data_IF_028954164595
#
_entry.id   IF_028954164595
#
_cell.length_a   1.000
_cell.length_b   1.000
_cell.length_c   1.000
_cell.angle_alpha   90.00
_cell.angle_beta   90.00
_cell.angle_gamma   90.00
#
_symmetry.space_group_name_H-M   'P 1'
#
loop_
_entity.id
_entity.type
_entity.pdbx_description
1 polymer ?
#
# COMPACT_ATOMS: atom_id res chain seq x y z
N UNK A 1 8.49 -10.80 -29.25
CA UNK A 1 8.12 -9.26 -29.44
C UNK A 1 6.80 -9.06 -28.53
N UNK A 2 6.40 -9.95 -27.51
CA UNK A 2 5.62 -10.74 -26.81
C UNK A 2 5.67 -10.69 -25.38
N UNK A 3 6.60 -10.01 -24.64
CA UNK A 3 7.38 -10.80 -23.27
C UNK A 3 6.41 -9.40 -22.13
N UNK A 4 5.74 -8.65 -22.52
CA UNK A 4 5.38 -7.40 -21.52
C UNK A 4 4.39 -7.77 -20.93
N UNK A 5 3.07 -8.12 -21.27
CA UNK A 5 2.11 -8.79 -20.92
C UNK A 5 1.75 -9.78 -20.35
N UNK A 6 2.85 -10.68 -19.75
CA UNK A 6 3.04 -11.83 -18.68
C UNK A 6 3.16 -12.03 -17.08
N UNK A 7 2.51 -10.45 -17.14
CA UNK A 7 2.06 -10.50 -15.54
C UNK A 7 1.25 -10.58 -15.41
N UNK A 8 0.96 -11.26 -14.16
CA UNK A 8 -0.52 -12.17 -13.73
C UNK A 8 -1.40 -10.35 -13.36
N UNK A 9 -2.75 -10.74 -13.37
CA UNK A 9 -3.80 -9.47 -13.33
C UNK A 9 -3.94 -9.03 -12.06
N UNK A 10 -4.64 -8.17 -11.62
CA UNK A 10 -4.74 -8.60 -9.98
C UNK A 10 -6.35 -9.22 -10.08
N UNK A 11 -6.51 -9.45 -8.43
CA UNK A 11 -8.07 -9.71 -8.58
C UNK A 11 -8.70 -8.66 -8.28
N UNK A 12 -10.29 -8.68 -8.86
CA UNK A 12 -10.95 -7.41 -8.98
C UNK A 12 -11.56 -7.32 -7.84
N UNK A 13 -11.42 -5.73 -6.81
CA UNK A 13 -12.05 -5.39 -5.55
C UNK A 13 -13.27 -5.32 -5.99
N UNK A 14 -14.08 -6.31 -4.81
CA UNK A 14 -16.01 -6.62 -4.68
C UNK A 14 -16.39 -5.39 -4.54
N UNK A 15 -17.01 -5.13 -6.07
CA UNK A 15 -18.15 -3.94 -5.87
C UNK A 15 -18.82 -4.13 -4.54
N UNK A 16 -18.59 -3.10 -3.76
CA UNK A 16 -19.36 -2.72 -3.01
C UNK A 16 -20.64 -1.87 -2.92
N UNK A 17 -21.46 -2.24 -3.80
CA UNK A 17 -23.17 -1.21 -3.76
C UNK A 17 -23.82 -0.78 -2.67
N UNK A 18 -23.65 0.64 -2.06
CA UNK A 18 -24.49 1.02 -0.73
C UNK A 18 -25.30 2.30 -1.35
N UNK A 19 -26.06 1.81 -2.16
CA UNK A 19 -27.31 3.18 -2.31
C UNK A 19 -28.07 3.35 -0.62
N UNK A 20 -28.52 4.62 -0.55
CA UNK A 20 -29.60 4.91 0.77
C UNK A 20 -28.42 5.72 1.49
N UNK A 21 -29.09 6.98 2.37
CA UNK A 21 -30.24 7.55 2.18
C UNK A 21 -29.94 9.26 2.39
N UNK A 22 -30.06 10.18 1.80
CA UNK A 22 -30.54 11.57 2.28
C UNK A 22 -31.66 12.30 3.59
N UNK A 23 -31.54 12.30 4.43
CA UNK A 23 -32.79 13.08 4.83
C UNK A 23 -31.92 14.03 5.78
N UNK A 24 -32.73 15.07 5.63
CA UNK A 24 -32.15 16.70 5.96
C UNK A 24 -33.15 17.14 7.27
N UNK A 25 -32.20 17.80 8.35
CA UNK A 25 -32.96 18.18 9.60
C UNK A 25 -32.06 19.21 10.42
N UNK A 26 -32.46 20.62 10.46
CA UNK A 26 -31.46 21.41 10.99
C UNK A 26 -30.93 21.60 12.44
N UNK A 27 -29.64 21.95 12.62
CA UNK A 27 -29.04 22.43 13.96
C UNK A 27 -28.91 22.24 15.25
N UNK A 28 -28.24 21.88 15.65
CA UNK A 28 -27.26 22.23 17.06
C UNK A 28 -25.90 22.45 16.80
N UNK A 29 -25.43 23.06 17.67
CA UNK A 29 -23.95 23.85 17.60
C UNK A 29 -23.43 22.89 18.68
N UNK A 30 -21.70 23.03 18.08
CA UNK A 30 -20.52 23.07 19.26
C UNK A 30 -19.68 21.58 19.00
N UNK A 31 -18.87 22.67 18.47
CA UNK A 31 -17.11 21.72 18.75
C UNK A 31 -16.88 20.26 18.69
N UNK A 32 -17.87 19.63 17.75
CA UNK A 32 -17.57 18.08 17.55
C UNK A 32 -16.95 17.72 16.46
N UNK A 33 -15.85 16.77 16.64
CA UNK A 33 -14.98 16.58 14.76
C UNK A 33 -15.93 15.93 14.22
N UNK A 34 -16.02 16.76 12.46
CA UNK A 34 -16.92 16.04 11.85
C UNK A 34 -15.80 14.97 11.20
N UNK A 35 -16.38 13.79 11.82
CA UNK A 35 -16.20 12.26 11.55
C UNK A 35 -16.99 12.10 9.93
N UNK A 36 -15.93 11.80 9.19
CA UNK A 36 -16.11 11.12 7.69
C UNK A 36 -15.51 10.56 7.99
N UNK A 37 -16.19 9.43 7.82
CA UNK A 37 -15.85 7.66 7.96
C UNK A 37 -16.27 7.57 6.16
N UNK A 38 -14.64 7.12 5.30
CA UNK A 38 -14.57 6.89 4.11
C UNK A 38 -13.71 5.38 4.41
N UNK A 39 -14.57 4.37 4.52
CA UNK A 39 -13.88 2.84 4.83
C UNK A 39 -13.57 2.75 6.33
N UNK A 40 -12.08 2.10 6.71
CA UNK A 40 -11.20 2.07 8.29
C UNK A 40 -10.73 3.16 8.69
N UNK A 41 -10.79 4.48 8.20
CA UNK A 41 -9.54 5.49 8.26
C UNK A 41 -10.72 6.78 9.05
N UNK A 42 -10.52 6.80 9.99
CA UNK A 42 -11.03 8.32 10.76
C UNK A 42 -10.39 9.35 10.30
N UNK A 43 -10.91 10.20 10.26
CA UNK A 43 -10.79 11.62 9.25
C UNK A 43 -10.90 12.74 11.11
N UNK A 44 -10.17 13.71 11.59
CA UNK A 44 -10.34 14.49 12.75
C UNK A 44 -9.70 15.91 11.78
N UNK A 45 -11.01 16.42 11.34
CA UNK A 45 -10.25 18.06 10.98
C UNK A 45 -10.26 19.16 12.16
N UNK A 46 -9.57 19.51 12.19
CA UNK A 46 -9.50 20.85 13.00
C UNK A 46 -9.23 22.33 12.73
N UNK A 47 -9.85 23.06 13.07
CA UNK A 47 -9.76 24.33 12.16
C UNK A 47 -10.86 25.72 13.16
N UNK A 48 -9.85 26.41 13.33
CA UNK A 48 -10.65 28.04 13.56
C UNK A 48 -11.61 28.50 13.21
N UNK A 49 -12.69 28.67 13.80
CA UNK A 49 -14.17 28.97 13.49
C UNK A 49 -14.14 30.33 13.28
N UNK A 50 -12.98 31.08 13.68
CA UNK A 50 -12.86 32.64 13.79
C UNK A 50 -12.06 32.87 12.18
N UNK A 51 -11.92 33.57 11.60
CA UNK A 51 -11.57 33.77 10.48
C UNK A 51 -11.57 35.42 10.32
N UNK A 52 -10.48 35.87 10.57
CA UNK A 52 -10.05 37.41 10.26
C UNK A 52 -10.94 37.80 8.30
N UNK A 53 -11.23 38.97 8.67
CA UNK A 53 -11.89 39.74 7.33
C UNK A 53 -10.77 40.04 6.55
N UNK A 54 -9.81 40.33 6.82
CA UNK A 54 -8.69 40.37 6.36
C UNK A 54 -7.67 39.34 5.52
N UNK A 55 -6.92 39.46 4.77
CA UNK A 55 -5.73 38.34 4.02
C UNK A 55 -5.26 37.49 5.54
N UNK A 56 -5.94 36.25 5.86
CA UNK A 56 -4.64 36.08 6.55
C UNK A 56 -4.28 34.43 6.31
N UNK A 57 -3.47 33.59 6.72
CA UNK A 57 -3.08 32.08 6.71
C UNK A 57 -3.29 31.73 8.10
N UNK A 58 -4.04 30.39 7.66
CA UNK A 58 -4.99 29.52 8.24
C UNK A 58 -4.21 28.15 8.56
N UNK A 59 -3.92 27.44 9.74
CA UNK A 59 -2.79 26.33 9.64
C UNK A 59 -4.43 25.23 10.17
N UNK A 60 -4.27 24.26 9.80
CA UNK A 60 -5.60 23.09 9.61
C UNK A 60 -4.54 22.03 9.81
N UNK A 61 -4.70 21.35 11.50
CA UNK A 61 -4.05 19.91 11.20
C UNK A 61 -5.00 18.93 11.13
N UNK A 62 -4.56 17.61 10.24
CA UNK A 62 -5.16 17.20 10.18
C UNK A 62 -4.48 15.41 10.31
N UNK A 63 -5.61 14.86 11.35
CA UNK A 63 -5.29 13.75 11.99
C UNK A 63 -5.67 12.72 10.99
N UNK A 64 -5.18 11.64 10.70
CA UNK A 64 -5.86 10.48 10.35
C UNK A 64 -5.18 8.96 10.62
N UNK A 65 -6.53 8.10 11.55
CA UNK A 65 -5.61 7.12 12.01
C UNK A 65 -6.60 5.78 11.50
N UNK A 66 -5.53 4.94 11.15
CA UNK A 66 -6.30 4.00 10.68
C UNK A 66 -6.06 2.45 11.13
N UNK A 67 -6.76 2.34 11.36
CA UNK A 67 -7.49 0.71 12.43
C UNK A 67 -7.00 -0.32 11.49
N UNK A 68 -5.79 -0.96 12.08
CA UNK A 68 -5.00 -2.29 11.88
C UNK A 68 -6.01 -3.64 11.57
N UNK A 69 -6.34 -3.67 10.60
CA UNK A 69 -6.94 -4.48 9.67
C UNK A 69 -6.02 -5.97 9.82
N UNK A 70 -5.70 -6.78 11.35
CA UNK A 70 -4.68 -8.29 10.98
C UNK A 70 -5.66 -8.98 9.42
N UNK A 71 -6.52 -8.65 8.76
CA UNK A 71 -7.38 -9.82 8.28
C UNK A 71 -7.51 -9.66 6.92
N UNK A 72 -7.66 -8.00 6.45
CA UNK A 72 -8.23 -7.81 5.44
C UNK A 72 -7.61 -6.61 4.46
N UNK A 73 -5.93 -6.41 4.19
CA UNK A 73 -5.10 -5.61 3.57
C UNK A 73 -5.21 -5.88 2.17
N UNK A 74 -5.57 -4.94 0.90
CA UNK A 74 -4.66 -5.03 -0.12
C UNK A 74 -3.67 -5.94 -0.52
N UNK A 75 -3.78 -6.70 -2.01
CA UNK A 75 -2.63 -7.61 -2.11
C UNK A 75 -1.47 -6.32 -2.60
N UNK A 76 -0.06 -6.66 -2.05
CA UNK A 76 1.03 -5.97 -2.66
C UNK A 76 1.49 -6.32 -4.06
N UNK A 77 1.98 -5.50 -4.25
CA UNK A 77 2.57 -5.92 -5.87
C UNK A 77 4.39 -5.02 -5.16
N UNK A 78 5.27 -6.29 -4.94
CA UNK A 78 6.66 -5.62 -5.11
C UNK A 78 7.95 -6.14 -6.14
N UNK A 79 8.52 -4.81 -6.81
CA UNK A 79 9.53 -5.36 -7.21
C UNK A 79 10.35 -5.50 -6.95
N UNK A 80 11.27 -6.16 -6.73
CA UNK A 80 12.44 -6.42 -5.95
C UNK A 80 13.74 -5.96 -7.09
N UNK A 81 14.22 -5.30 -7.06
CA UNK A 81 16.31 -4.72 -7.72
C UNK A 81 16.90 -5.56 -7.01
N UNK A 82 17.61 -5.93 -7.51
CA UNK A 82 18.96 -6.55 -6.61
C UNK A 82 20.29 -6.46 -7.58
N UNK A 83 20.87 -5.68 -6.48
CA UNK A 83 22.31 -5.28 -6.61
C UNK A 83 23.23 -6.78 -7.03
N UNK A 84 24.08 -7.23 -8.19
CA UNK A 84 24.46 -8.89 -8.72
C UNK A 84 25.72 -8.08 -8.90
N UNK A 85 26.33 -6.77 -8.69
CA UNK A 85 27.88 -6.43 -9.24
C UNK A 85 28.34 -7.67 -8.26
N UNK A 86 29.88 -7.24 -8.64
CA UNK A 86 31.20 -7.66 -8.64
C UNK A 86 31.69 -7.39 -6.90
N UNK A 87 31.22 -6.17 -6.54
CA UNK A 87 30.84 -5.94 -4.84
C UNK A 87 30.27 -6.28 -3.91
N UNK A 88 29.61 -7.19 -4.50
CA UNK A 88 28.00 -7.66 -3.65
C UNK A 88 28.40 -9.61 -3.35
N UNK A 89 29.58 -9.33 -4.22
CA UNK A 89 30.22 -10.99 -4.02
C UNK A 89 30.29 -11.71 -2.64
N UNK A 90 30.40 -13.27 -2.69
CA UNK A 90 30.77 -13.99 -1.50
C UNK A 90 29.58 -13.55 -0.50
N UNK A 91 29.71 -12.82 0.83
CA UNK A 91 29.16 -12.81 1.76
C UNK A 91 27.64 -12.16 1.47
N UNK A 92 27.64 -10.74 1.21
CA UNK A 92 27.09 -9.77 1.17
C UNK A 92 25.25 -10.72 -0.26
N UNK A 93 26.06 -11.37 -1.21
CA UNK A 93 25.11 -12.10 -1.78
C UNK A 93 24.37 -12.78 -0.80
N UNK A 94 25.04 -13.84 -0.15
CA UNK A 94 24.52 -14.98 0.40
C UNK A 94 23.81 -13.98 1.29
N UNK A 95 24.30 -13.40 2.13
CA UNK A 95 22.74 -12.34 3.33
C UNK A 95 21.96 -11.74 2.38
N UNK A 96 21.72 -11.08 1.23
CA UNK A 96 20.68 -11.25 0.01
C UNK A 96 19.86 -11.83 -0.25
N UNK A 97 20.83 -12.86 0.12
CA UNK A 97 19.58 -14.53 -0.99
C UNK A 97 19.05 -14.58 0.58
N UNK A 98 19.31 -14.94 1.58
CA UNK A 98 18.15 -15.30 2.84
C UNK A 98 17.37 -13.87 3.49
N UNK A 99 17.55 -12.82 3.07
CA UNK A 99 16.67 -11.67 3.26
C UNK A 99 15.93 -11.87 2.24
N UNK A 100 15.47 -12.13 0.80
CA UNK A 100 14.85 -12.48 0.40
C UNK A 100 13.97 -13.45 0.36
N UNK A 101 14.29 -14.56 0.93
CA UNK A 101 13.74 -15.72 1.44
C UNK A 101 12.84 -15.30 2.50
N UNK A 102 13.52 -14.00 3.63
CA UNK A 102 12.79 -14.12 4.88
C UNK A 102 11.55 -13.04 3.90
N UNK A 103 11.50 -12.37 3.23
CA UNK A 103 10.64 -10.97 2.47
C UNK A 103 9.70 -12.32 1.82
N UNK A 104 9.67 -13.23 1.01
CA UNK A 104 9.34 -13.80 0.58
C UNK A 104 8.21 -14.78 1.82
N UNK A 105 8.50 -15.44 2.66
CA UNK A 105 7.99 -15.42 3.83
C UNK A 105 7.12 -14.43 4.63
N UNK A 106 6.86 -13.62 4.57
CA UNK A 106 6.41 -12.13 4.74
C UNK A 106 5.16 -11.62 4.02
N UNK A 107 4.81 -12.44 2.74
CA UNK A 107 4.57 -11.99 1.51
C UNK A 107 3.16 -12.97 1.82
N UNK A 108 1.66 -12.51 2.06
CA UNK A 108 0.50 -13.51 1.28
C UNK A 108 0.59 -13.73 0.22
N UNK A 109 -0.48 -14.66 0.00
CA UNK A 109 -0.89 -15.47 -1.05
C UNK A 109 -1.46 -14.31 -2.25
N UNK A 110 -2.42 -13.13 -1.45
CA UNK A 110 -2.30 -12.13 -2.13
C UNK A 110 -1.71 -11.38 -3.01
N UNK A 111 -0.80 -11.15 -2.16
CA UNK A 111 0.50 -10.48 -2.68
C UNK A 111 1.29 -11.04 -4.27
N UNK A 112 1.71 -10.23 -4.97
CA UNK A 112 2.84 -10.45 -6.05
C UNK A 112 3.86 -9.89 -6.17
N UNK A 113 5.21 -11.25 -6.70
CA UNK A 113 6.52 -10.49 -6.63
C UNK A 113 7.02 -10.68 -7.88
N UNK A 114 7.95 -10.06 -8.46
CA UNK A 114 9.01 -9.73 -9.43
C UNK A 114 10.08 -9.44 -8.86
N UNK A 115 10.97 -9.83 -9.69
CA UNK A 115 12.67 -9.97 -9.12
C UNK A 115 13.81 -9.59 -10.28
N UNK A 116 14.33 -8.47 -10.07
CA UNK A 116 14.77 -7.87 -10.96
C UNK A 116 16.95 -8.25 -10.78
N UNK A 117 17.60 -8.55 -11.30
CA UNK A 117 19.09 -8.19 -11.32
C UNK A 117 19.51 -7.34 -11.83
N UNK A 118 20.40 -6.93 -11.53
CA UNK A 118 21.34 -5.37 -11.86
C UNK A 118 22.26 -5.51 -11.55
N UNK A 119 23.21 -5.52 -12.67
CA UNK A 119 24.67 -5.16 -12.50
C UNK A 119 25.15 -4.07 -13.34
N UNK A 120 25.31 -4.57 -14.96
CA UNK A 120 26.06 -3.62 -15.90
C UNK A 120 24.63 -3.33 -16.98
N UNK A 121 23.89 -3.74 -16.26
CA UNK A 121 22.17 -4.11 -17.48
C UNK A 121 20.96 -4.48 -16.09
N UNK A 122 19.54 -4.64 -16.17
CA UNK A 122 18.93 -5.24 -15.67
C UNK A 122 18.11 -6.38 -16.73
N UNK A 123 18.20 -7.25 -15.67
CA UNK A 123 17.19 -8.74 -15.96
C UNK A 123 16.14 -8.92 -15.26
N UNK A 124 14.88 -9.21 -15.79
CA UNK A 124 13.84 -9.75 -14.93
C UNK A 124 14.04 -10.92 -15.21
N UNK A 125 13.99 -11.68 -13.62
CA UNK A 125 14.61 -13.08 -13.30
C UNK A 125 13.07 -13.55 -13.16
N UNK A 126 11.59 -12.94 -12.60
CA UNK A 126 10.81 -13.77 -13.04
C UNK A 126 9.32 -11.97 -13.22
N UNK A 127 8.20 -12.19 -14.07
CA UNK A 127 7.30 -11.57 -14.02
C UNK A 127 6.91 -11.25 -12.59
N UNK A 128 5.80 -10.62 -12.48
CA UNK A 128 5.15 -10.33 -11.75
C UNK A 128 3.54 -11.14 -11.03
N UNK A 129 3.98 -12.44 -10.22
CA UNK A 129 3.40 -13.41 -9.93
C UNK A 129 2.78 -13.41 -8.57
N UNK A 130 1.72 -13.91 -8.52
CA UNK A 130 1.12 -14.32 -6.92
C UNK A 130 2.30 -15.10 -6.30
N UNK A 131 2.24 -15.11 -5.36
CA UNK A 131 3.07 -15.50 -4.38
C UNK A 131 2.07 -16.34 -3.43
N UNK A 132 2.89 -18.07 -4.02
CA UNK A 132 2.19 -19.42 -3.80
C UNK A 132 2.89 -19.77 -3.02
N UNK A 133 2.33 -20.86 -1.43
CA UNK A 133 2.79 -21.87 -0.73
C UNK A 133 4.24 -22.24 -1.69
N UNK A 134 4.16 -22.56 -2.79
CA UNK A 134 5.56 -23.41 -3.09
C UNK A 134 6.21 -22.74 -3.39
N UNK A 135 6.01 -20.62 -3.55
CA UNK A 135 7.51 -20.12 -3.53
C UNK A 135 7.55 -19.52 -2.26
N UNK A 136 6.95 -19.60 -1.37
CA UNK A 136 7.03 -19.38 0.38
C UNK A 136 8.11 -20.62 0.72
N UNK A 137 8.94 -21.80 0.27
CA UNK A 137 9.87 -22.57 0.58
C UNK A 137 9.46 -22.78 1.99
N UNK A 138 9.40 -24.52 2.65
CA UNK A 138 9.48 -24.95 4.34
C UNK A 138 10.35 -24.44 5.14
#
# INVERSE_FOLDING_TARGET
MSSFNDDEQTVPASSNNNNGASSAGPGTNNNKPTLSVAGKVQLSVYKNETAPLEENRQQILLELTGAASAGDRPGLDLVAVLDVSGSMDGEKLAKMKKAMVFVIKKLSNIDRLSVVSFSDGAARLCPLRFVTEASQGR
#
